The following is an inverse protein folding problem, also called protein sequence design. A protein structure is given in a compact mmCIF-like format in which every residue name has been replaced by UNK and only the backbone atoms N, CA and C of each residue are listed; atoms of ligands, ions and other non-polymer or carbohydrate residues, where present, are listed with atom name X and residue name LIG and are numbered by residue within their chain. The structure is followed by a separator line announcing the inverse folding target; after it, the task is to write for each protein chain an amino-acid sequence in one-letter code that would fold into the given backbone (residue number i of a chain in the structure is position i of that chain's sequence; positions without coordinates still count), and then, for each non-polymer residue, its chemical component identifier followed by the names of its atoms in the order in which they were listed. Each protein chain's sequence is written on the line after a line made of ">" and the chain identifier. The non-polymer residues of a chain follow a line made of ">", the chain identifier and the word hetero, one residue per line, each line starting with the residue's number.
data_IF_551926574489
#
_entry.id   IF_551926574489
#
_cell.length_a   1.000
_cell.length_b   1.000
_cell.length_c   1.000
_cell.angle_alpha   90.00
_cell.angle_beta   90.00
_cell.angle_gamma   90.00
#
_symmetry.space_group_name_H-M   'P 1'
#
loop_
_entity.id
_entity.type
_entity.pdbx_description
1 polymer ?
#
# COMPACT_ATOMS: atom_id res chain seq x y z
N UNK A 1 7.40 13.70 11.97
CA UNK A 1 6.73 12.49 10.88
C UNK A 1 7.53 11.59 11.05
N UNK A 2 6.95 10.45 11.31
CA UNK A 2 7.05 9.18 10.98
C UNK A 2 7.44 9.32 8.81
N UNK A 3 8.31 8.50 8.75
CA UNK A 3 8.50 7.84 7.40
C UNK A 3 8.13 6.60 6.89
N UNK A 4 6.78 6.38 6.63
CA UNK A 4 6.18 5.05 6.63
C UNK A 4 6.41 4.82 5.35
N UNK A 5 7.22 4.03 4.95
CA UNK A 5 7.76 3.60 3.89
C UNK A 5 7.34 1.66 3.49
N UNK A 6 7.43 1.63 2.88
CA UNK A 6 7.48 -0.05 2.71
C UNK A 6 7.55 -0.73 3.70
N UNK A 7 9.11 -0.62 4.22
CA UNK A 7 9.57 -1.79 4.91
C UNK A 7 9.18 -1.56 6.47
N UNK A 8 8.68 -0.26 6.87
CA UNK A 8 8.33 0.09 8.31
C UNK A 8 6.40 0.04 8.41
N UNK A 9 6.24 0.21 7.24
CA UNK A 9 4.61 -0.49 7.05
C UNK A 9 4.40 -1.90 7.68
N UNK A 10 5.60 -2.96 6.56
CA UNK A 10 5.73 -4.07 6.79
C UNK A 10 5.61 -4.45 8.01
N UNK A 11 6.65 -4.10 8.93
CA UNK A 11 7.40 -4.29 10.03
C UNK A 11 5.79 -3.96 11.29
N UNK A 12 5.31 -2.66 10.87
CA UNK A 12 3.93 -2.64 12.04
C UNK A 12 2.75 -3.10 11.73
N UNK A 13 2.42 -3.96 10.35
CA UNK A 13 1.86 -4.76 10.54
C UNK A 13 1.68 -6.32 10.82
N UNK A 14 3.21 -6.45 10.87
CA UNK A 14 3.31 -7.72 11.05
C UNK A 14 3.89 -7.89 12.74
N UNK A 15 4.03 -7.03 13.69
CA UNK A 15 4.05 -6.71 15.13
C UNK A 15 1.82 -6.73 15.46
N UNK A 16 0.80 -6.50 14.35
CA UNK A 16 -0.08 -6.77 14.60
C UNK A 16 -1.07 -8.15 14.25
N UNK A 17 0.01 -9.00 13.39
CA UNK A 17 -0.35 -10.15 13.40
C UNK A 17 -1.21 -10.08 11.89
N UNK A 18 -0.68 -8.82 10.96
CA UNK A 18 -1.13 -9.07 9.82
C UNK A 18 -0.02 -9.05 8.32
N UNK A 19 -0.01 -9.50 7.24
CA UNK A 19 0.95 -9.42 6.37
C UNK A 19 0.82 -8.87 5.24
N UNK A 20 2.14 -7.75 4.37
CA UNK A 20 2.07 -6.89 3.78
C UNK A 20 2.91 -7.23 2.71
N UNK A 21 1.83 -7.78 1.52
CA UNK A 21 2.17 -8.50 0.37
C UNK A 21 1.71 -7.45 -0.90
N UNK A 22 2.68 -7.85 -2.61
CA UNK A 22 1.94 -7.21 -3.29
C UNK A 22 1.60 -8.12 -4.34
N UNK A 23 -0.12 -8.02 -4.77
CA UNK A 23 -0.85 -8.87 -5.24
C UNK A 23 0.33 -8.64 -6.71
N UNK A 24 0.41 -10.04 -7.29
CA UNK A 24 1.66 -10.56 -8.51
C UNK A 24 0.99 -9.64 -9.93
N UNK A 25 1.67 -9.65 -10.29
CA UNK A 25 1.35 -9.36 -11.67
C UNK A 25 0.02 -7.66 -11.81
N UNK A 26 -0.24 -6.75 -10.31
CA UNK A 26 -0.98 -5.86 -10.09
C UNK A 26 -0.38 -4.92 -9.71
N UNK A 27 -0.57 -3.67 -9.77
CA UNK A 27 0.04 -2.45 -8.54
C UNK A 27 -0.79 -2.37 -6.86
N UNK A 28 -1.52 -3.50 -6.70
CA UNK A 28 -2.58 -3.70 -6.05
C UNK A 28 -1.39 -4.33 -4.76
N UNK A 29 -1.71 -3.70 -3.58
CA UNK A 29 -1.37 -3.65 -2.22
C UNK A 29 -2.06 -4.61 -1.46
N UNK A 30 -1.84 -5.78 -0.42
CA UNK A 30 -3.02 -6.10 -0.09
C UNK A 30 -2.17 -6.42 1.87
N UNK A 31 -3.36 -6.30 2.37
CA UNK A 31 -2.91 -6.70 3.57
C UNK A 31 -3.33 -8.26 3.69
N UNK A 32 -2.88 -9.14 4.92
CA UNK A 32 -3.49 -10.49 4.79
C UNK A 32 -3.45 -10.94 6.16
N UNK A 33 -4.53 -11.95 6.47
CA UNK A 33 -4.48 -12.30 8.27
C UNK A 33 -4.96 -13.52 7.54
N UNK A 34 -3.50 -14.47 8.35
CA UNK A 34 -4.42 -16.45 8.08
C UNK A 34 -4.25 -16.60 6.48
N UNK A 35 -3.52 -15.92 5.57
CA UNK A 35 -3.92 -16.02 3.71
C UNK A 35 -5.55 -15.14 3.70
N UNK A 36 -5.83 -14.64 4.44
CA UNK A 36 -7.80 -14.10 4.18
C UNK A 36 -6.55 -12.72 3.79
N UNK A 37 -7.51 -11.78 2.89
CA UNK A 37 -7.45 -10.58 2.00
C UNK A 37 -8.27 -9.84 3.32
N UNK A 38 -8.01 -8.81 4.53
CA UNK A 38 -8.67 -7.57 5.40
C UNK A 38 -8.93 -6.58 4.63
N UNK A 39 -7.65 -6.43 3.88
CA UNK A 39 -7.55 -4.94 2.71
C UNK A 39 -7.01 -5.03 2.09
N UNK A 40 -7.32 -3.99 0.87
CA UNK A 40 -6.01 -4.11 -0.23
C UNK A 40 -5.79 -2.49 -0.53
N UNK A 41 -4.88 -2.00 -1.59
CA UNK A 41 -4.45 -0.74 -1.96
C UNK A 41 -3.86 -0.44 -3.25
N UNK A 42 -5.31 0.02 -4.24
CA UNK A 42 -4.68 -0.11 -5.35
C UNK A 42 -4.43 1.46 -5.68
N UNK A 43 -3.30 2.03 -5.97
CA UNK A 43 -2.80 3.38 -5.95
C UNK A 43 -3.25 3.98 -7.43
N UNK A 44 -3.26 3.02 -8.31
CA UNK A 44 -3.54 3.55 -10.06
C UNK A 44 -5.13 3.76 -9.94
N UNK A 45 -5.91 2.81 -9.61
CA UNK A 45 -7.75 3.15 -9.21
C UNK A 45 -8.10 3.36 -8.37
N UNK A 46 -7.13 4.18 -7.18
CA UNK A 46 -7.42 4.90 -5.79
C UNK A 46 -8.49 4.43 -5.78
N UNK A 47 -8.31 2.64 -5.21
CA UNK A 47 -9.22 2.05 -4.74
C UNK A 47 -8.05 1.46 -3.38
N UNK A 48 -9.45 1.67 -2.48
CA UNK A 48 -9.10 1.11 -0.74
C UNK A 48 -10.08 0.47 -0.10
N UNK A 49 -9.35 -0.40 0.54
CA UNK A 49 -10.16 -1.58 1.27
C UNK A 49 -10.05 -0.95 2.57
N UNK A 50 -11.31 -1.22 3.07
CA UNK A 50 -11.58 -1.15 4.64
C UNK A 50 -11.59 -2.50 5.57
N UNK A 51 -10.12 -2.77 6.51
CA UNK A 51 -10.22 -3.64 7.38
C UNK A 51 -11.39 -3.14 8.44
N UNK A 52 -11.75 -4.37 8.97
CA UNK A 52 -12.39 -4.27 10.15
C UNK A 52 -11.54 -3.59 11.65
N UNK A 53 -10.08 -3.68 11.29
CA UNK A 53 -9.15 -3.53 12.62
C UNK A 53 -8.96 -2.24 12.02
N UNK A 54 -9.19 -1.27 12.85
CA UNK A 54 -8.78 0.12 12.63
C UNK A 54 -7.57 0.96 12.27
N UNK A 55 -6.23 -0.49 13.26
CA UNK A 55 -5.20 0.05 13.66
C UNK A 55 -4.46 -0.18 12.10
N UNK A 56 -4.97 -1.42 11.54
CA UNK A 56 -4.14 -1.62 10.18
C UNK A 56 -4.64 -0.69 9.00
N UNK A 57 -6.15 0.39 9.06
CA UNK A 57 -6.44 1.21 8.61
C UNK A 57 -5.68 2.53 8.11
N UNK A 58 -5.39 3.28 9.68
CA UNK A 58 -4.29 3.92 10.21
C UNK A 58 -2.91 3.80 9.18
N UNK A 59 -2.54 2.33 9.35
CA UNK A 59 -1.56 2.31 8.83
C UNK A 59 -1.07 2.22 7.25
N UNK A 60 -2.67 2.02 6.70
CA UNK A 60 -2.76 2.47 5.01
C UNK A 60 -2.54 3.47 5.16
N UNK A 61 -3.37 4.24 5.74
CA UNK A 61 -4.02 5.82 5.31
C UNK A 61 -2.27 5.80 4.88
N UNK A 62 -1.56 6.40 6.42
CA UNK A 62 -0.28 6.77 6.33
C UNK A 62 0.70 6.07 5.42
N UNK A 63 0.42 5.42 4.81
CA UNK A 63 1.29 4.51 3.76
C UNK A 63 0.82 5.40 2.19
N UNK A 64 -0.44 5.53 2.07
CA UNK A 64 -1.36 6.40 1.40
C UNK A 64 -0.39 7.56 1.27
N UNK A 65 -0.01 8.27 2.25
CA UNK A 65 0.35 9.37 2.23
C UNK A 65 1.71 9.89 2.12
N UNK A 66 2.13 8.99 2.80
CA UNK A 66 3.65 8.89 2.18
C UNK A 66 4.16 8.63 0.55
N UNK A 67 3.22 8.11 0.00
CA UNK A 67 3.84 7.66 -1.52
C UNK A 67 2.83 8.93 -2.41
N UNK A 68 2.08 9.86 -1.14
CA UNK A 68 1.64 10.92 -2.37
C UNK A 68 2.40 11.75 -2.15
N UNK A 69 3.01 11.79 -1.26
CA UNK A 69 4.13 12.87 -0.81
C UNK A 69 5.70 12.77 -1.52
N UNK A 70 6.02 11.19 -1.63
CA UNK A 70 7.68 11.01 -2.17
C UNK A 70 6.89 10.89 -3.66
N UNK A 71 5.70 11.27 -4.30
CA UNK A 71 5.56 11.20 -5.62
C UNK A 71 5.74 9.62 -6.35
N UNK A 72 5.85 8.78 -5.54
CA UNK A 72 5.78 7.39 -5.87
C UNK A 72 4.55 6.84 -6.98
N UNK A 73 3.70 7.25 -7.07
CA UNK A 73 2.47 6.92 -7.54
C UNK A 73 2.02 8.06 -8.88
N UNK A 74 3.27 9.48 -9.09
CA UNK A 74 3.51 10.07 -10.11
C UNK A 74 4.17 9.55 -11.26
N UNK A 75 5.34 8.59 -10.79
CA UNK A 75 6.43 8.56 -11.54
C UNK A 75 6.17 7.15 -12.41
N UNK A 76 4.86 6.97 -13.01
CA UNK A 76 4.49 5.90 -13.86
C UNK A 76 4.01 6.72 -15.22
N UNK A 77 3.83 7.45 -14.75
CA UNK A 77 3.09 8.48 -16.12
C UNK A 77 4.17 8.91 -17.22
N UNK A 78 5.32 9.23 -16.60
CA UNK A 78 6.64 9.73 -17.86
C UNK A 78 7.55 9.19 -18.47
N UNK A 79 7.54 7.36 -18.44
CA UNK A 79 7.94 6.23 -18.97
C UNK A 79 6.87 5.39 -20.00
N UNK A 80 5.86 6.06 -20.26
CA UNK A 80 4.87 5.27 -21.20
C UNK A 80 4.90 7.01 -22.90
N UNK A 81 5.53 7.90 -22.69
CA UNK A 81 5.66 9.09 -23.43
C UNK A 81 6.66 9.19 -24.73
N UNK A 82 7.68 8.35 -24.40
CA UNK A 82 8.75 8.31 -24.95
C UNK A 82 9.24 7.02 -26.08
N UNK A 83 8.07 6.31 -26.85
CA UNK A 83 8.53 5.32 -28.06
C UNK A 83 7.59 5.86 -28.90
N UNK A 84 8.68 6.42 -29.99
CA UNK A 84 8.51 6.75 -31.44
C UNK A 84 6.96 7.28 -31.83
#
# INVERSE_FOLDING_TARGET
>A
MRNLGTPMLKRELKKLGYEFKRWSNTPTYIVLKHDEIITEYDHKREQYGISEDERVNALMEEYKQYRKRCGIDKIKEYHGLNKK
#
